data_IF_702564558501
#
_entry.id   IF_702564558501
#
_cell.length_a   1.000
_cell.length_b   1.000
_cell.length_c   1.000
_cell.angle_alpha   90.00
_cell.angle_beta   90.00
_cell.angle_gamma   90.00
#
_symmetry.space_group_name_H-M   'P 1'
#
loop_
_entity.id
_entity.type
_entity.pdbx_description
1 polymer ?
#
# COMPACT_ATOMS: atom_id res chain seq x y z
N UNK A 1 -13.20 2.69 -6.93
CA UNK A 1 -12.22 3.70 -7.64
C UNK A 1 -11.38 2.93 -8.39
N UNK A 2 -10.92 4.12 -9.44
CA UNK A 2 -10.38 3.54 -10.59
C UNK A 2 -8.83 3.59 -9.73
N UNK A 3 -7.55 3.32 -10.30
CA UNK A 3 -6.21 4.14 -10.10
C UNK A 3 -5.88 5.19 -9.59
N UNK A 4 -6.44 6.27 -10.60
CA UNK A 4 -6.31 7.73 -10.87
C UNK A 4 -7.04 8.52 -9.51
N UNK A 5 -8.18 7.79 -9.00
CA UNK A 5 -8.57 8.02 -7.98
C UNK A 5 -7.89 7.82 -6.65
N UNK A 6 -7.07 6.74 -6.41
CA UNK A 6 -6.84 5.80 -5.34
C UNK A 6 -5.36 6.80 -5.25
N UNK A 7 -4.52 6.96 -6.38
CA UNK A 7 -3.23 8.00 -6.34
C UNK A 7 -4.32 9.38 -5.86
N UNK A 8 -4.62 10.01 -6.44
CA UNK A 8 -5.50 11.67 -6.16
C UNK A 8 -5.74 11.38 -4.69
N UNK A 9 -6.48 10.32 -3.67
CA UNK A 9 -6.63 10.07 -2.27
C UNK A 9 -5.31 9.87 -1.55
N UNK A 10 -4.22 9.07 -2.28
CA UNK A 10 -3.34 9.41 -1.41
C UNK A 10 -2.51 10.87 -1.37
N UNK A 11 -2.32 11.07 -1.84
CA UNK A 11 -2.27 12.78 -2.41
C UNK A 11 -1.98 13.60 -2.12
N UNK A 12 -4.02 13.77 -1.31
CA UNK A 12 -4.85 14.84 -0.98
C UNK A 12 -4.93 14.29 0.64
N UNK A 13 -3.91 13.07 0.99
CA UNK A 13 -4.20 12.74 2.25
C UNK A 13 -2.87 12.64 2.65
N UNK A 14 -1.81 12.63 1.80
CA UNK A 14 -0.23 13.40 2.31
C UNK A 14 0.33 13.86 3.16
N UNK A 15 0.65 13.90 4.26
CA UNK A 15 1.42 15.24 5.34
C UNK A 15 1.96 16.00 4.61
N UNK A 16 2.40 17.10 5.32
CA UNK A 16 3.31 17.86 4.53
C UNK A 16 4.59 17.81 5.21
N UNK A 17 4.66 17.14 6.19
CA UNK A 17 6.16 16.68 7.53
C UNK A 17 6.25 15.55 7.08
N UNK A 18 7.62 14.93 7.08
CA UNK A 18 8.22 13.41 6.78
C UNK A 18 7.09 12.42 7.87
N UNK A 19 6.62 11.45 7.03
CA UNK A 19 5.64 10.16 8.02
C UNK A 19 6.52 8.74 7.60
N UNK A 20 7.38 8.36 8.46
CA UNK A 20 8.69 7.42 7.45
C UNK A 20 7.44 6.35 8.34
N UNK A 21 6.79 6.16 9.23
CA UNK A 21 5.95 5.28 9.60
C UNK A 21 4.62 5.07 8.97
N UNK A 22 4.43 5.78 8.30
CA UNK A 22 2.83 6.05 7.39
C UNK A 22 1.56 6.14 8.35
N UNK A 23 1.84 6.38 9.58
CA UNK A 23 0.58 6.22 10.23
C UNK A 23 -0.42 7.86 10.16
N UNK A 24 0.20 8.75 9.99
CA UNK A 24 -0.56 10.09 9.81
C UNK A 24 -0.93 9.65 8.64
N UNK A 25 -0.74 9.68 6.93
CA UNK A 25 -1.21 9.15 5.69
C UNK A 25 -2.37 7.97 6.38
N UNK A 26 -2.24 7.18 6.81
CA UNK A 26 -2.93 6.11 6.93
C UNK A 26 -4.13 6.57 8.07
N UNK A 27 -4.14 7.40 8.82
CA UNK A 27 -5.38 8.10 9.68
C UNK A 27 -6.03 8.81 9.29
N UNK A 28 -5.58 9.94 8.02
CA UNK A 28 -6.34 10.89 6.92
C UNK A 28 -7.10 10.04 5.91
N UNK A 29 -6.21 8.85 5.49
CA UNK A 29 -7.02 8.23 4.60
C UNK A 29 -7.77 7.37 4.98
N UNK A 30 -7.84 6.94 6.33
CA UNK A 30 -9.51 6.23 7.34
C UNK A 30 -10.41 7.41 7.43
N UNK A 31 -9.96 8.00 7.51
CA UNK A 31 -10.93 9.48 8.06
C UNK A 31 -11.47 10.23 6.60
N UNK A 32 -11.12 9.84 5.69
CA UNK A 32 -11.55 10.34 4.41
C UNK A 32 -12.44 9.42 3.94
N UNK A 33 -11.88 7.92 4.39
CA UNK A 33 -13.13 6.47 3.27
C UNK A 33 -13.94 6.67 4.28
N UNK A 34 -13.95 6.73 5.69
CA UNK A 34 -15.51 6.49 6.93
C UNK A 34 -16.27 7.43 6.38
N UNK A 35 -16.01 8.85 5.64
CA UNK A 35 -17.05 9.76 5.24
C UNK A 35 -17.74 9.78 4.16
N UNK A 36 -17.51 8.11 3.23
CA UNK A 36 -17.81 7.90 1.77
C UNK A 36 -18.85 6.36 1.86
N UNK A 37 -19.01 5.89 0.92
CA UNK A 37 -19.66 4.95 0.34
C UNK A 37 -18.56 3.28 0.84
N UNK A 38 -19.20 2.50 1.31
CA UNK A 38 -18.71 1.84 1.39
C UNK A 38 -17.69 1.03 0.01
N UNK A 39 -18.61 1.09 -1.25
CA UNK A 39 -18.05 0.73 -2.16
C UNK A 39 -16.29 1.62 -2.47
N UNK A 40 -15.67 2.96 -1.70
CA UNK A 40 -14.39 3.85 -1.79
C UNK A 40 -14.00 3.13 -1.26
N UNK A 41 -14.15 2.22 -0.15
CA UNK A 41 -13.26 1.40 0.52
C UNK A 41 -12.90 0.37 -0.34
N UNK A 42 -14.09 -0.48 -0.15
CA UNK A 42 -13.73 -1.78 -1.31
C UNK A 42 -12.72 -1.18 -2.49
N UNK A 43 -12.85 -0.34 -3.14
CA UNK A 43 -12.08 0.32 -4.75
C UNK A 43 -10.78 0.71 -3.65
N UNK A 44 -10.82 0.84 -2.80
CA UNK A 44 -9.47 1.57 -1.92
C UNK A 44 -8.76 0.24 -1.95
N UNK A 45 -9.17 -0.80 -1.40
CA UNK A 45 -8.47 -2.08 -0.91
C UNK A 45 -8.05 -2.76 -2.59
N UNK A 46 -8.89 -2.38 -3.49
CA UNK A 46 -8.23 -3.46 -4.21
C UNK A 46 -7.14 -2.21 -5.15
N UNK A 47 -7.14 -1.53 -5.33
CA UNK A 47 -6.07 -0.41 -5.98
C UNK A 47 -4.95 -0.97 -4.83
N UNK A 48 -4.94 -0.42 -3.45
CA UNK A 48 -4.01 -0.89 -2.90
C UNK A 48 -3.00 -2.28 -2.90
N UNK A 49 -4.07 -3.28 -2.78
CA UNK A 49 -3.32 -4.47 -3.22
C UNK A 49 -2.58 -4.46 -4.61
N UNK A 50 -3.41 -4.28 -5.25
CA UNK A 50 -3.00 -4.04 -6.96
C UNK A 50 -1.37 -3.53 -6.90
N UNK A 51 -1.47 -2.48 -6.05
CA UNK A 51 -0.23 -1.80 -6.34
C UNK A 51 1.13 -2.65 -5.22
N UNK A 52 0.61 -2.89 -4.21
CA UNK A 52 1.52 -4.56 -3.47
C UNK A 52 1.94 -5.57 -4.28
N UNK A 53 0.64 -6.02 -4.87
CA UNK A 53 1.40 -6.73 -5.71
C UNK A 53 2.08 -7.16 -7.05
N UNK A 54 2.26 -5.18 -7.64
CA UNK A 54 2.84 -5.07 -8.67
C UNK A 54 4.61 -5.30 -8.03
N UNK A 55 4.64 -4.51 -6.98
CA UNK A 55 5.97 -4.50 -6.42
C UNK A 55 6.54 -5.37 -5.52
N UNK A 56 5.42 -6.72 -5.67
CA UNK A 56 6.09 -8.26 -5.17
C UNK A 56 6.48 -9.00 -6.15
N UNK A 57 7.99 -8.81 -6.07
CA UNK A 57 9.22 -8.86 -7.39
C UNK A 57 10.79 -9.17 -6.46
N UNK A 58 11.34 -10.03 -6.70
CA UNK A 58 12.52 -10.90 -6.14
C UNK A 58 13.35 -9.67 -6.24
N UNK A 59 13.59 -8.77 -7.23
CA UNK A 59 14.57 -7.97 -7.46
C UNK A 59 14.47 -6.37 -6.23
N UNK A 60 13.29 -6.64 -5.40
CA UNK A 60 12.94 -5.80 -4.39
C UNK A 60 13.01 -6.88 -2.77
N UNK A 61 12.18 -7.45 -2.97
CA UNK A 61 12.33 -8.72 -1.46
C UNK A 61 13.38 -9.55 -1.07
N UNK A 62 14.28 -9.80 -1.89
CA UNK A 62 15.36 -10.98 -2.04
C UNK A 62 16.24 -10.22 -0.55
N UNK A 63 16.20 -11.56 0.38
CA UNK A 63 17.28 -11.47 1.54
C UNK A 63 16.62 -10.67 2.77
N UNK A 64 15.24 -10.09 2.42
CA UNK A 64 14.09 -9.81 3.62
C UNK A 64 13.16 -10.61 3.79
N UNK A 65 12.64 -10.03 5.03
CA UNK A 65 10.96 -11.21 5.77
C UNK A 65 10.09 -10.71 5.04
N UNK A 66 9.25 -11.97 5.07
CA UNK A 66 8.07 -11.37 4.23
C UNK A 66 7.62 -9.84 5.26
N UNK A 67 7.50 -9.41 6.42
CA UNK A 67 6.68 -8.65 6.95
C UNK A 67 7.31 -7.30 6.74
N UNK A 68 9.01 -7.43 6.53
CA UNK A 68 9.95 -6.26 6.39
C UNK A 68 9.50 -5.68 4.70
N UNK A 69 9.36 -6.79 3.82
CA UNK A 69 8.93 -6.63 2.50
C UNK A 69 7.90 -6.17 2.25
N UNK A 70 6.58 -6.29 2.69
CA UNK A 70 5.35 -6.04 2.88
C UNK A 70 5.23 -4.68 3.60
N UNK A 71 5.93 -4.29 4.54
CA UNK A 71 5.97 -2.97 5.14
C UNK A 71 6.48 -1.99 4.32
N UNK A 72 8.39 -2.45 3.35
CA UNK A 72 8.52 -1.71 2.73
C UNK A 72 7.80 -1.39 1.49
N UNK A 73 7.08 -2.01 1.30
CA UNK A 73 6.66 -2.07 -0.68
C UNK A 73 4.97 -0.76 -0.25
N UNK A 74 4.46 -1.08 1.10
CA UNK A 74 3.69 0.42 1.40
C UNK A 74 4.27 1.24 1.81
N UNK A 75 5.08 1.57 1.82
CA UNK A 75 5.66 2.78 2.30
C UNK A 75 6.08 3.53 0.91
N UNK A 76 6.48 2.66 -0.18
CA UNK A 76 6.73 3.20 -1.57
C UNK A 76 5.20 3.69 -2.04
N UNK A 77 4.36 2.73 -1.73
CA UNK A 77 2.58 3.78 -2.18
C UNK A 77 2.55 4.56 -1.20
N UNK A 78 2.78 4.56 -0.47
CA UNK A 78 2.34 5.65 0.68
C UNK A 78 3.32 6.88 0.12
N UNK A 79 4.51 7.10 -0.42
CA UNK A 79 5.38 8.02 -1.44
C UNK A 79 4.78 8.03 -2.42
N UNK A 80 3.65 8.02 -2.55
CA UNK A 80 2.47 8.28 -4.42
C UNK A 80 2.84 8.62 -5.66
N UNK A 81 2.22 8.20 -6.39
CA UNK A 81 2.55 7.81 -7.64
C UNK A 81 3.49 7.77 -8.33
N UNK A 82 4.11 8.73 -8.11
CA UNK A 82 5.21 9.19 -9.27
C UNK A 82 6.63 8.24 -8.69
N UNK A 83 6.72 8.31 -7.17
CA UNK A 83 7.69 7.27 -6.66
C UNK A 83 7.77 5.72 -6.53
N UNK A 84 6.45 5.44 -6.66
CA UNK A 84 5.59 4.03 -7.35
C UNK A 84 6.13 3.55 -8.48
N UNK A 85 5.79 4.43 -9.49
CA UNK A 85 5.85 4.19 -11.32
C UNK A 85 7.47 4.65 -10.93
N UNK A 86 8.46 5.35 -10.03
CA UNK A 86 9.94 5.47 -10.61
C UNK A 86 10.33 3.97 -9.60
N UNK A 87 9.97 3.50 -8.78
CA UNK A 87 10.68 1.72 -8.46
C UNK A 87 10.38 0.85 -9.13
N UNK A 88 9.45 1.01 -10.10
CA UNK A 88 8.94 0.25 -11.27
C UNK A 88 9.61 -0.20 -12.21
N UNK A 89 10.23 1.64 -12.56
CA UNK A 89 11.16 1.73 -13.84
C UNK A 89 13.14 1.39 -13.32
N UNK A 90 12.99 1.25 -12.06
CA UNK A 90 14.28 1.39 -11.40
C UNK A 90 14.16 0.62 -9.78
N UNK A 91 15.05 -0.06 -10.06
CA UNK A 91 14.88 -1.18 -9.10
C UNK A 91 15.60 -0.76 -7.71
N UNK A 92 16.68 0.13 -8.23
CA UNK A 92 17.77 0.81 -7.13
C UNK A 92 17.50 1.71 -6.43
N UNK A 93 15.98 2.32 -6.80
CA UNK A 93 15.27 3.34 -5.74
C UNK A 93 14.38 2.67 -4.38
N UNK A 94 14.30 1.06 -4.28
CA UNK A 94 13.67 0.80 -3.56
C UNK A 94 14.82 0.36 -2.54
N UNK A 95 16.08 0.84 -2.93
CA UNK A 95 17.13 0.10 -1.82
C UNK A 95 17.09 1.39 -0.43
N UNK A 96 16.73 2.33 -0.64
CA UNK A 96 16.52 3.45 0.49
C UNK A 96 15.72 3.40 1.54
N UNK A 97 14.22 2.68 1.01
CA UNK A 97 13.39 2.16 1.94
C UNK A 97 13.85 1.26 2.80
N UNK A 98 14.82 0.07 2.13
CA UNK A 98 15.18 -0.85 3.05
C UNK A 98 16.03 -0.44 4.17
N UNK A 99 17.29 0.48 3.38
CA UNK A 99 18.43 0.79 4.10
C UNK A 99 17.76 1.74 5.61
N UNK A 100 17.05 2.71 5.47
CA UNK A 100 16.60 3.79 6.44
C UNK A 100 15.40 3.20 6.71
N UNK A 101 14.89 2.14 6.73
CA UNK A 101 13.54 1.47 7.46
C UNK A 101 12.43 2.33 7.23
N UNK A 102 11.99 2.25 6.27
CA UNK A 102 11.03 3.03 6.08
C UNK A 102 10.09 2.07 5.65
N UNK A 103 8.69 2.66 6.11
CA UNK A 103 8.19 1.31 6.35
C UNK A 103 6.53 2.02 6.45
N UNK A 104 5.71 1.00 6.35
CA UNK A 104 4.11 2.35 6.36
C UNK A 104 3.43 0.52 6.71
N UNK A 105 3.68 0.18 7.66
CA UNK A 105 2.74 -0.90 7.98
C UNK A 105 0.54 -0.42 8.48
N UNK A 106 0.87 0.59 8.53
CA UNK A 106 -0.50 1.56 8.96
C UNK A 106 -1.05 1.51 7.86
N UNK A 107 -0.57 1.24 6.69
CA UNK A 107 -1.33 1.83 5.73
C UNK A 107 -2.23 0.57 4.93
N UNK A 108 -1.69 -0.93 5.48
CA UNK A 108 -2.16 -1.91 5.49
C UNK A 108 -3.98 -2.12 6.24
N UNK A 109 -3.70 -1.50 6.81
CA UNK A 109 -5.09 -1.66 7.87
C UNK A 109 -6.16 -0.56 8.11
N UNK A 110 -6.04 0.64 6.62
CA UNK A 110 -6.82 1.23 6.27
C UNK A 110 -8.18 0.84 5.94
N UNK A 111 -8.20 -0.26 4.50
CA UNK A 111 -9.46 -0.31 4.50
C UNK A 111 -10.24 -1.55 5.86
N UNK A 112 -9.84 -2.04 6.74
CA UNK A 112 -10.27 -2.86 7.64
C UNK A 112 -10.83 -1.92 8.37
N UNK A 113 -9.91 -0.87 9.06
CA UNK A 113 -10.50 0.23 10.03
C UNK A 113 -11.39 0.88 9.36
N UNK A 114 -11.68 1.07 8.03
CA UNK A 114 -12.81 2.19 7.49
C UNK A 114 -13.76 0.75 7.48
N UNK A 115 -13.63 -0.28 7.37
CA UNK A 115 -15.37 -0.95 7.05
C UNK A 115 -15.45 -1.39 8.53
N UNK A 116 -14.55 -1.34 9.59
CA UNK A 116 -15.57 -1.66 11.12
C UNK A 116 -16.13 -0.70 11.16
N UNK A 117 -15.86 0.46 10.59
CA UNK A 117 -16.24 1.88 10.99
C UNK A 117 -17.59 1.92 10.41
N UNK A 118 -18.02 1.71 9.04
CA UNK A 118 -18.80 2.04 8.28
C UNK A 118 -20.38 1.09 8.90
N UNK A 119 -19.39 -0.39 8.71
CA UNK A 119 -20.68 -1.50 9.19
C UNK A 119 -20.76 -2.18 10.64
N UNK A 120 -19.61 -1.65 11.11
CA UNK A 120 -19.83 -2.40 12.40
C UNK A 120 -19.00 -4.11 12.74
N UNK A 121 -18.53 -4.82 11.51
CA UNK A 121 -18.39 -5.52 11.16
C UNK A 121 -16.99 -6.04 10.71
N UNK A 122 -16.15 -7.15 10.54
CA UNK A 122 -14.53 -7.51 10.63
C UNK A 122 -15.25 -7.76 8.83
N UNK A 123 -14.21 -6.73 8.23
CA UNK A 123 -14.17 -7.42 6.59
C UNK A 123 -13.28 -8.39 5.90
N UNK A 124 -13.75 -9.60 5.23
CA UNK A 124 -13.00 -10.82 4.67
C UNK A 124 -11.45 -9.89 3.60
N UNK A 125 -11.22 -8.97 3.11
CA UNK A 125 -10.52 -8.43 2.59
C UNK A 125 -10.03 -9.12 0.82
N UNK A 126 -11.68 -9.51 0.81
CA UNK A 126 -11.43 -9.95 -0.76
C UNK A 126 -11.52 -9.55 -1.91
N UNK A 127 -10.14 -9.40 -2.12
CA UNK A 127 -9.73 -8.36 -3.50
C UNK A 127 -9.01 -9.61 -4.59
N UNK A 128 -8.99 -8.78 -5.59
CA UNK A 128 -8.59 -9.49 -6.76
C UNK A 128 -6.68 -10.15 -6.68
N UNK A 129 -6.18 -9.11 -6.03
CA UNK A 129 -4.70 -9.54 -5.54
C UNK A 129 -4.47 -9.65 -4.29
N UNK A 130 -3.40 -10.71 -3.57
CA UNK A 130 -3.49 -10.67 -2.27
C UNK A 130 -2.27 -9.40 -2.31
N UNK A 131 -2.57 -9.05 -1.26
CA UNK A 131 -1.10 -7.65 -0.88
C UNK A 131 -0.10 -8.18 -0.34
N UNK A 132 0.07 -9.54 0.36
CA UNK A 132 0.68 -10.13 0.97
C UNK A 132 2.38 -10.66 -0.04
N UNK A 133 3.29 -10.79 0.70
CA UNK A 133 4.57 -11.10 0.24
C UNK A 133 4.53 -12.42 -0.76
N UNK A 134 4.99 -12.66 -1.69
CA UNK A 134 5.35 -13.77 -2.54
C UNK A 134 3.88 -13.75 -2.75
N UNK A 135 2.90 -13.52 -3.16
CA UNK A 135 1.71 -13.69 -4.18
C UNK A 135 1.76 -13.55 -5.39
N UNK A 136 2.40 -12.90 -5.98
CA UNK A 136 2.69 -12.64 -7.51
C UNK A 136 4.07 -13.36 -8.04
N UNK A 137 3.51 -14.61 -7.60
CA UNK A 137 4.60 -15.72 -8.75
C UNK A 137 4.98 -15.32 -9.42
N UNK A 138 4.53 -14.76 -10.61
CA UNK A 138 5.45 -14.15 -11.58
C UNK A 138 6.53 -13.34 -11.14
N UNK A 139 6.40 -12.42 -10.71
CA UNK A 139 7.41 -11.51 -9.91
C UNK A 139 8.54 -12.08 -9.19
N UNK A 140 7.97 -13.61 -8.66
CA UNK A 140 9.49 -14.34 -7.94
C UNK A 140 10.16 -15.44 -9.26
N UNK A 141 9.42 -15.70 -9.65
CA UNK A 141 10.31 -16.27 -11.08
C UNK A 141 10.75 -16.10 -12.26
N UNK A 142 10.88 -14.87 -12.27
CA UNK A 142 11.55 -14.09 -13.68
C UNK A 142 13.17 -14.10 -12.87
N UNK A 143 14.08 -14.82 -14.19
CA UNK A 143 14.93 -14.80 -14.23
C UNK A 143 15.58 -13.59 -14.86
#
# INVERSE_FOLDING_TARGET
>A
MNENAFWQLIEACSPSVRDPEGDELAAALTARLTNGPVSDMVGFAEQLSWALYRLDRREYGDGLSSDQFLYTRAAVVAAGREEFERVLRDPERFIPYVSDLVWAEALLYVPDNAYKHLTGGEWDRSTRYSYESYSNTAGWNAT
#
